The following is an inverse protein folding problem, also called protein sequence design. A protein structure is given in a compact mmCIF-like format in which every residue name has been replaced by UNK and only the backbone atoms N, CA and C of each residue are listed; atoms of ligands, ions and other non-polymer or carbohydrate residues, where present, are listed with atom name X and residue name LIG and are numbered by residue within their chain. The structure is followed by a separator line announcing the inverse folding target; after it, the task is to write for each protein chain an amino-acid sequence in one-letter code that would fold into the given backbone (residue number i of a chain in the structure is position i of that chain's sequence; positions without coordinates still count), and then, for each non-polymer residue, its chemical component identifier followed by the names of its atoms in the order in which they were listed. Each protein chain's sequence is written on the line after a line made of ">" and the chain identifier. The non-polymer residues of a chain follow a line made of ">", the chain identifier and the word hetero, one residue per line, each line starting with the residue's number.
data_IF_753099113767
#
_entry.id   IF_753099113767
#
_cell.length_a   1.000
_cell.length_b   1.000
_cell.length_c   1.000
_cell.angle_alpha   90.00
_cell.angle_beta   90.00
_cell.angle_gamma   90.00
#
_symmetry.space_group_name_H-M   'P 1'
#
loop_
_entity.id
_entity.type
_entity.pdbx_description
1 polymer ?
#
# COMPACT_ATOMS: atom_id res chain seq x y z
N UNK A 1 -25.71 -18.03 70.07
CA UNK A 1 -25.54 -18.99 69.26
C UNK A 1 -26.79 -19.21 68.37
N UNK A 2 -26.91 -18.47 67.35
CA UNK A 2 -27.70 -18.79 66.18
C UNK A 2 -27.40 -18.14 65.03
N UNK A 3 -27.11 -18.49 64.39
CA UNK A 3 -26.46 -18.39 62.56
C UNK A 3 -27.94 -18.28 62.20
N UNK A 4 -27.71 -17.22 61.20
CA UNK A 4 -28.71 -17.32 59.80
C UNK A 4 -28.91 -15.61 59.33
N UNK A 5 -28.10 -15.16 58.38
CA UNK A 5 -28.49 -15.05 57.08
C UNK A 5 -29.28 -13.31 56.85
N UNK A 6 -28.08 -12.27 56.66
CA UNK A 6 -28.55 -12.19 55.33
C UNK A 6 -27.52 -11.25 54.40
N UNK A 7 -26.91 -12.55 53.45
CA UNK A 7 -26.07 -12.06 52.38
C UNK A 7 -26.63 -11.08 51.51
N UNK A 8 -25.97 -9.68 51.89
CA UNK A 8 -26.25 -8.33 51.41
C UNK A 8 -25.46 -8.72 49.51
N UNK A 9 -25.48 -8.67 49.05
CA UNK A 9 -25.17 -8.01 47.79
C UNK A 9 -23.78 -7.64 47.39
N UNK A 10 -22.97 -8.71 46.86
CA UNK A 10 -21.71 -8.31 46.54
C UNK A 10 -21.64 -9.13 45.17
N UNK A 11 -22.86 -9.10 44.40
CA UNK A 11 -22.97 -9.30 43.10
C UNK A 11 -21.91 -7.43 42.11
N UNK A 12 -21.18 -7.77 42.91
CA UNK A 12 -20.54 -6.06 41.81
C UNK A 12 -19.39 -6.68 40.71
N UNK A 13 -20.31 -7.22 39.42
CA UNK A 13 -19.65 -6.63 38.13
C UNK A 13 -18.60 -7.27 37.93
N UNK A 14 -19.06 -9.09 37.47
CA UNK A 14 -18.21 -9.84 36.79
C UNK A 14 -19.19 -9.60 35.18
N UNK A 15 -19.34 -8.22 35.21
CA UNK A 15 -19.45 -7.44 33.42
C UNK A 15 -17.90 -7.74 32.98
N UNK A 16 -17.41 -8.41 32.73
CA UNK A 16 -16.33 -8.60 31.75
C UNK A 16 -16.88 -8.22 30.58
N UNK A 17 -16.91 -7.05 30.23
CA UNK A 17 -16.84 -5.81 29.37
C UNK A 17 -15.87 -6.27 28.25
N UNK A 18 -15.83 -7.74 27.68
CA UNK A 18 -15.16 -8.40 26.32
C UNK A 18 -15.93 -7.43 25.35
N UNK A 19 -15.73 -5.89 25.34
CA UNK A 19 -15.39 -5.36 24.36
C UNK A 19 -14.05 -5.65 23.24
N UNK A 20 -15.33 -6.71 22.56
CA UNK A 20 -14.25 -7.11 21.38
C UNK A 20 -15.02 -6.29 20.57
N UNK A 21 -13.59 -4.96 20.32
CA UNK A 21 -13.53 -4.51 19.46
C UNK A 21 -13.68 -4.87 18.14
N UNK A 22 -15.12 -5.43 17.42
CA UNK A 22 -15.21 -5.61 16.28
C UNK A 22 -14.17 -5.07 15.57
N UNK A 23 -12.96 -5.79 14.97
CA UNK A 23 -12.47 -5.09 14.04
C UNK A 23 -13.34 -5.10 12.26
N UNK A 24 -13.83 -3.74 12.08
CA UNK A 24 -14.82 -3.53 10.95
C UNK A 24 -14.24 -4.09 9.81
N UNK A 25 -14.23 -5.40 9.01
CA UNK A 25 -13.79 -5.46 8.13
C UNK A 25 -13.59 -4.85 6.63
N UNK A 26 -12.53 -4.83 6.34
CA UNK A 26 -12.49 -4.32 5.11
C UNK A 26 -12.61 -4.38 3.91
N UNK A 27 -13.13 -4.30 2.65
CA UNK A 27 -12.78 -4.78 1.34
C UNK A 27 -12.48 -3.77 0.77
N UNK A 28 -11.77 -3.84 -0.99
CA UNK A 28 -11.53 -2.87 -1.88
C UNK A 28 -12.00 -3.52 -2.82
N UNK A 29 -11.80 -2.00 -4.27
CA UNK A 29 -12.29 -2.68 -5.60
C UNK A 29 -10.65 -3.39 -6.21
N UNK A 30 -10.84 -4.52 -7.04
CA UNK A 30 -10.10 -4.93 -8.10
C UNK A 30 -10.04 -4.60 -9.69
N UNK A 31 -11.48 -4.15 -9.24
CA UNK A 31 -12.00 -4.58 -11.16
C UNK A 31 -11.36 -2.91 -11.76
N UNK A 32 -10.73 -2.84 -13.05
CA UNK A 32 -10.49 -1.75 -13.95
C UNK A 32 -11.34 -0.72 -13.61
N UNK A 33 -12.73 -0.87 -14.21
CA UNK A 33 -14.19 -0.18 -14.52
C UNK A 33 -14.47 0.12 -13.68
N UNK A 34 -14.25 0.05 -12.12
CA UNK A 34 -14.95 0.26 -10.61
C UNK A 34 -15.63 -0.91 -10.53
N UNK A 35 -16.40 -1.01 -9.46
CA UNK A 35 -17.44 -2.03 -9.19
C UNK A 35 -18.84 -1.46 -8.88
N UNK A 36 -19.89 -2.55 -9.57
CA UNK A 36 -21.70 -1.99 -9.16
C UNK A 36 -21.94 -2.37 -7.64
N UNK A 37 -22.26 -0.81 -7.24
CA UNK A 37 -23.18 -1.65 -6.12
C UNK A 37 -24.33 -1.50 -6.32
N UNK A 38 -24.85 -2.20 -5.71
CA UNK A 38 -26.57 -2.83 -6.33
C UNK A 38 -27.41 -2.59 -4.93
N UNK A 39 -28.23 -2.41 -5.08
CA UNK A 39 -29.75 -3.02 -3.75
C UNK A 39 -30.41 -4.00 -3.45
N UNK A 40 -29.35 -5.06 -4.60
CA UNK A 40 -29.73 -6.41 -4.08
C UNK A 40 -28.83 -7.38 -4.40
N UNK A 41 -28.21 -8.92 -4.58
CA UNK A 41 -27.39 -9.72 -4.77
C UNK A 41 -27.90 -10.12 -5.94
N UNK A 42 -27.75 -9.29 -6.81
CA UNK A 42 -28.02 -9.77 -8.20
C UNK A 42 -27.51 -8.81 -9.55
N UNK A 43 -27.14 -9.51 -10.26
CA UNK A 43 -26.53 -8.59 -11.70
C UNK A 43 -27.16 -7.84 -12.61
N UNK A 44 -28.33 -7.77 -12.16
CA UNK A 44 -29.36 -7.33 -13.23
C UNK A 44 -30.84 -6.05 -12.03
N UNK A 45 -30.17 -6.14 -11.00
CA UNK A 45 -30.75 -5.58 -10.00
C UNK A 45 -30.30 -3.80 -9.69
N UNK A 46 -31.37 -3.20 -9.71
CA UNK A 46 -31.11 -1.80 -9.72
C UNK A 46 -29.29 -1.72 -8.74
N UNK A 47 -28.51 -0.63 -9.87
CA UNK A 47 -27.59 -0.02 -9.42
C UNK A 47 -27.32 1.42 -8.95
N UNK A 48 -27.31 0.89 -7.65
CA UNK A 48 -27.23 2.67 -6.46
C UNK A 48 -26.01 3.21 -7.08
N UNK A 49 -24.62 2.75 -6.99
CA UNK A 49 -23.74 3.20 -7.92
C UNK A 49 -22.69 2.29 -8.16
N UNK A 50 -21.28 2.98 -8.63
CA UNK A 50 -19.63 2.25 -9.16
C UNK A 50 -19.34 2.85 -8.03
N UNK A 51 -18.90 2.11 -7.31
CA UNK A 51 -17.54 2.04 -6.50
C UNK A 51 -15.96 2.13 -6.87
N UNK A 52 -15.68 3.32 -7.24
CA UNK A 52 -14.19 3.41 -8.15
C UNK A 52 -12.96 2.35 -7.68
N UNK A 53 -12.52 1.82 -8.73
CA UNK A 53 -11.07 1.05 -8.75
C UNK A 53 -10.61 1.61 -7.33
N UNK A 54 -10.00 0.67 -6.40
CA UNK A 54 -9.44 0.61 -5.24
C UNK A 54 -9.95 1.48 -4.54
N UNK A 55 -11.30 1.90 -4.09
CA UNK A 55 -11.90 2.25 -3.05
C UNK A 55 -12.71 1.44 -2.09
N UNK A 56 -12.52 1.91 -0.95
CA UNK A 56 -12.80 1.10 0.36
C UNK A 56 -14.23 0.74 0.50
N UNK A 57 -14.82 -0.44 1.08
CA UNK A 57 -15.93 -0.18 1.67
C UNK A 57 -15.90 -0.96 3.15
N UNK A 58 -16.80 -0.96 3.49
CA UNK A 58 -17.08 -1.67 5.22
C UNK A 58 -17.93 -3.07 4.38
N UNK A 59 -17.40 -4.36 5.17
CA UNK A 59 -18.18 -5.45 4.58
C UNK A 59 -18.90 -6.15 5.93
N UNK A 60 -20.02 -5.74 5.65
CA UNK A 60 -21.18 -6.30 6.71
C UNK A 60 -21.71 -8.12 6.64
N UNK A 61 -21.72 -8.09 5.57
CA UNK A 61 -21.79 -9.73 5.63
C UNK A 61 -21.21 -10.89 3.91
N UNK A 62 -20.67 -11.72 4.13
CA UNK A 62 -19.98 -12.25 3.39
C UNK A 62 -20.66 -13.93 3.04
N UNK A 63 -21.40 -13.62 3.43
CA UNK A 63 -22.52 -15.29 3.07
C UNK A 63 -23.92 -15.25 2.29
N UNK A 64 -23.65 -13.99 1.78
CA UNK A 64 -24.83 -13.37 0.72
C UNK A 64 -24.53 -15.01 -1.02
N UNK A 65 -25.84 -14.62 -1.58
CA UNK A 65 -25.62 -16.06 -2.49
C UNK A 65 -24.96 -15.87 -3.47
N UNK A 66 -24.40 -17.10 -3.97
CA UNK A 66 -23.59 -17.74 -5.12
C UNK A 66 -24.26 -16.86 -6.17
N UNK A 67 -23.39 -16.56 -7.05
CA UNK A 67 -23.57 -16.29 -8.37
C UNK A 67 -22.40 -16.22 -9.37
N UNK A 68 -22.59 -16.39 -10.96
CA UNK A 68 -21.36 -16.36 -11.54
C UNK A 68 -21.78 -15.27 -12.85
N UNK A 69 -20.61 -14.52 -12.80
CA UNK A 69 -20.60 -13.24 -13.92
C UNK A 69 -18.89 -13.20 -14.15
N UNK A 70 -18.70 -12.96 -15.69
CA UNK A 70 -17.79 -13.06 -16.03
C UNK A 70 -17.15 -14.20 -15.87
N UNK A 71 -17.74 -15.44 -15.91
CA UNK A 71 -16.86 -16.58 -15.93
C UNK A 71 -16.66 -16.88 -14.49
N UNK A 72 -16.41 -16.02 -13.33
CA UNK A 72 -16.10 -16.16 -12.16
C UNK A 72 -17.65 -16.12 -11.29
N UNK A 73 -16.97 -17.61 -10.64
CA UNK A 73 -18.01 -17.80 -9.52
C UNK A 73 -17.56 -17.40 -7.90
N UNK A 74 -18.44 -16.52 -7.93
CA UNK A 74 -18.41 -16.01 -5.91
C UNK A 74 -19.71 -15.56 -5.13
N UNK A 75 -19.38 -15.38 -4.10
CA UNK A 75 -20.70 -14.71 -3.25
C UNK A 75 -20.93 -13.10 -3.90
N UNK A 76 -21.81 -12.77 -3.32
CA UNK A 76 -22.23 -11.51 -2.99
C UNK A 76 -22.06 -10.73 -1.55
N UNK A 77 -21.58 -10.15 -1.28
CA UNK A 77 -21.15 -9.63 -0.41
C UNK A 77 -22.13 -8.09 -0.04
N UNK A 78 -22.41 -7.94 0.90
CA UNK A 78 -23.52 -6.76 1.65
C UNK A 78 -22.22 -6.22 2.28
N UNK A 79 -22.06 -4.33 1.65
CA UNK A 79 -20.96 -3.53 2.19
C UNK A 79 -21.53 -2.33 2.54
N UNK A 80 -21.12 -1.54 3.53
CA UNK A 80 -21.23 -0.07 3.56
C UNK A 80 -20.35 0.66 2.86
N UNK A 81 -20.89 1.49 1.95
CA UNK A 81 -20.36 2.47 0.97
C UNK A 81 -20.76 4.19 1.11
N UNK A 82 -19.91 4.66 2.21
CA UNK A 82 -20.57 6.20 1.52
C UNK A 82 -21.41 6.54 2.18
N UNK A 83 -21.75 5.59 3.50
CA UNK A 83 -23.23 5.61 4.24
C UNK A 83 -24.01 5.20 3.85
N UNK A 84 -24.14 4.24 2.63
CA UNK A 84 -25.06 3.35 1.52
C UNK A 84 -24.75 2.24 2.00
N UNK A 85 -25.79 1.58 1.94
CA UNK A 85 -25.98 -0.10 2.48
C UNK A 85 -26.09 -0.89 0.82
N UNK A 86 -25.64 -1.75 0.58
CA UNK A 86 -26.25 -2.45 -0.56
C UNK A 86 -25.18 -3.54 -0.95
N UNK A 87 -25.16 -4.26 -2.17
CA UNK A 87 -24.31 -5.88 -2.40
C UNK A 87 -23.07 -5.46 -3.83
N UNK A 88 -22.45 -6.00 -3.09
CA UNK A 88 -21.37 -5.91 -4.38
C UNK A 88 -21.03 -7.24 -4.51
N UNK A 89 -20.77 -8.06 -6.14
CA UNK A 89 -20.21 -9.22 -6.42
C UNK A 89 -18.38 -9.49 -5.85
N UNK A 90 -18.06 -10.22 -5.03
CA UNK A 90 -16.91 -10.44 -4.57
C UNK A 90 -15.77 -10.73 -5.34
N UNK A 91 -15.85 -11.01 -6.50
CA UNK A 91 -15.15 -11.53 -7.71
C UNK A 91 -14.44 -10.69 -8.39
N UNK A 92 -14.51 -9.06 -8.09
CA UNK A 92 -14.32 -8.19 -8.18
C UNK A 92 -14.03 -7.08 -6.93
N UNK A 93 -13.66 -7.79 -5.74
CA UNK A 93 -13.14 -7.43 -4.63
C UNK A 93 -12.26 -7.82 -3.82
N UNK A 94 -11.87 -7.54 -2.93
CA UNK A 94 -10.54 -8.24 -1.98
C UNK A 94 -11.04 -7.47 -1.36
N UNK A 95 -10.27 -8.49 0.22
CA UNK A 95 -10.56 -8.07 1.55
C UNK A 95 -9.32 -7.51 1.80
N UNK A 96 -9.45 -6.59 2.67
CA UNK A 96 -7.95 -5.86 3.05
C UNK A 96 -7.74 -6.55 4.54
N UNK A 97 -5.96 -7.01 4.61
CA UNK A 97 -5.79 -7.98 5.55
C UNK A 97 -4.77 -6.62 6.68
N UNK A 98 -5.10 -5.87 7.55
CA UNK A 98 -4.35 -5.11 7.66
C UNK A 98 -3.39 -5.92 8.47
N UNK A 99 -3.27 -7.38 8.76
CA UNK A 99 -1.89 -8.01 9.43
C UNK A 99 -1.19 -7.58 8.60
N UNK A 100 -0.68 -7.21 7.29
CA UNK A 100 0.45 -7.06 6.20
C UNK A 100 1.39 -6.11 6.53
N UNK A 101 0.67 -4.84 7.19
CA UNK A 101 1.31 -3.77 7.83
C UNK A 101 1.86 -4.04 9.29
N UNK A 102 1.55 -4.83 10.18
CA UNK A 102 2.17 -5.31 10.96
C UNK A 102 3.96 -5.54 10.60
N UNK A 103 4.52 -4.02 11.73
CA UNK A 103 5.67 -4.02 11.62
C UNK A 103 6.86 -5.15 11.91
N UNK A 104 5.89 -6.21 12.71
CA UNK A 104 6.84 -7.69 12.51
C UNK A 104 7.26 -8.14 11.21
N UNK A 105 6.41 -7.92 10.49
CA UNK A 105 6.46 -8.36 9.11
C UNK A 105 8.09 -7.50 8.08
N UNK A 106 8.24 -6.92 9.04
CA UNK A 106 9.45 -5.69 8.31
C UNK A 106 10.49 -6.73 8.57
N UNK A 107 11.33 -6.48 7.26
CA UNK A 107 12.82 -6.69 7.01
C UNK A 107 13.76 -5.67 7.34
N UNK A 108 13.56 -4.71 7.62
CA UNK A 108 14.66 -4.01 7.98
C UNK A 108 15.71 -4.50 9.16
N UNK A 109 16.95 -4.14 8.79
CA UNK A 109 17.85 -4.71 9.94
C UNK A 109 19.43 -3.88 10.14
N UNK A 110 18.82 -2.67 9.76
CA UNK A 110 19.70 -1.22 9.45
C UNK A 110 19.80 -0.65 11.05
N UNK A 111 20.44 0.57 10.70
CA UNK A 111 20.05 1.44 11.72
C UNK A 111 18.61 2.51 12.16
N UNK A 112 18.27 2.16 12.92
CA UNK A 112 16.80 2.90 13.20
C UNK A 112 17.06 3.83 13.07
N UNK A 113 18.16 5.24 13.63
CA UNK A 113 18.23 6.30 13.43
C UNK A 113 18.51 7.02 12.21
N UNK A 114 19.09 6.30 11.26
CA UNK A 114 19.54 6.43 9.83
C UNK A 114 18.12 5.89 8.74
N UNK A 115 17.47 5.24 9.55
CA UNK A 115 16.13 5.21 9.07
C UNK A 115 14.98 6.29 9.36
N UNK A 116 14.83 7.10 10.71
CA UNK A 116 14.13 8.33 11.09
C UNK A 116 14.86 9.01 10.14
N UNK A 117 16.04 9.18 9.80
CA UNK A 117 16.21 10.35 9.28
C UNK A 117 15.82 10.87 7.87
N UNK A 118 16.31 9.32 7.46
CA UNK A 118 15.63 9.16 5.67
C UNK A 118 14.00 9.53 5.64
N UNK A 119 13.37 8.70 6.89
CA UNK A 119 11.69 9.36 6.34
C UNK A 119 11.87 10.40 6.59
N UNK A 120 12.26 11.37 7.63
CA UNK A 120 11.86 12.58 8.03
C UNK A 120 12.09 13.58 6.75
N UNK A 121 13.58 13.19 5.96
CA UNK A 121 14.14 14.38 4.87
C UNK A 121 12.92 13.64 3.79
N UNK A 122 12.85 12.74 3.51
CA UNK A 122 11.22 12.69 2.61
C UNK A 122 10.17 13.08 2.66
N UNK A 123 9.99 12.63 4.18
CA UNK A 123 8.68 13.39 4.13
C UNK A 123 8.58 15.06 4.06
N UNK A 124 9.89 15.76 3.90
CA UNK A 124 10.06 17.55 2.99
C UNK A 124 9.79 17.09 1.99
N UNK A 125 9.98 16.36 0.88
CA UNK A 125 9.58 16.14 -0.35
C UNK A 125 7.61 16.18 -0.52
N UNK A 126 7.06 15.83 0.74
CA UNK A 126 5.41 16.41 -0.11
C UNK A 126 4.87 17.71 0.61
N UNK A 127 4.37 17.44 -0.58
CA UNK A 127 3.24 19.10 0.35
C UNK A 127 2.18 18.41 1.07
N UNK A 128 1.93 17.50 0.95
CA UNK A 128 0.81 17.52 2.20
C UNK A 128 0.99 15.79 2.70
N UNK A 129 1.16 15.62 4.37
CA UNK A 129 1.67 14.66 4.68
C UNK A 129 0.75 13.47 5.45
N UNK A 130 1.06 12.23 5.15
CA UNK A 130 0.02 11.26 5.90
C UNK A 130 0.93 10.31 6.75
N UNK A 131 0.81 9.85 8.21
CA UNK A 131 1.69 9.49 8.87
C UNK A 131 2.44 8.24 8.75
N UNK A 132 1.87 7.48 7.58
CA UNK A 132 2.78 6.00 7.55
C UNK A 132 2.91 5.79 6.14
N UNK A 133 2.39 6.42 5.14
CA UNK A 133 2.69 6.25 4.02
C UNK A 133 3.28 7.64 2.97
N UNK A 134 4.11 7.24 2.38
CA UNK A 134 4.81 8.57 1.44
C UNK A 134 4.66 8.04 0.10
N UNK A 135 4.65 8.88 -0.89
CA UNK A 135 4.33 9.07 -2.15
C UNK A 135 5.15 10.09 -2.90
N UNK A 136 6.15 9.72 -3.96
CA UNK A 136 6.84 10.98 -4.49
C UNK A 136 7.00 10.73 -5.95
N UNK A 137 7.21 11.42 -6.64
CA UNK A 137 7.00 11.42 -8.28
C UNK A 137 8.32 12.14 -8.67
N UNK A 138 8.39 11.57 -9.62
CA UNK A 138 9.92 12.00 -10.25
C UNK A 138 10.07 12.28 -11.79
N UNK A 139 11.00 12.84 -12.29
CA UNK A 139 11.00 12.74 -13.79
C UNK A 139 12.41 12.14 -13.95
N UNK A 140 12.54 11.19 -14.75
CA UNK A 140 14.22 10.58 -15.28
C UNK A 140 14.26 11.69 -16.60
N UNK A 141 15.76 12.09 -15.93
CA UNK A 141 15.77 13.22 -17.36
C UNK A 141 16.77 12.83 -18.10
N UNK A 142 17.05 11.12 -18.35
CA UNK A 142 18.11 10.34 -19.27
C UNK A 142 17.87 9.84 -19.82
N UNK A 143 16.16 9.71 -19.76
CA UNK A 143 15.27 8.44 -21.10
C UNK A 143 14.23 9.73 -20.90
N UNK A 144 13.78 9.49 -22.03
CA UNK A 144 12.77 10.28 -22.81
C UNK A 144 12.11 8.32 -22.50
N UNK A 145 10.67 8.38 -22.59
CA UNK A 145 10.24 6.69 -22.93
C UNK A 145 8.88 7.14 -24.04
N UNK A 146 8.69 6.00 -24.64
CA UNK A 146 7.88 6.63 -26.05
C UNK A 146 7.24 5.45 -26.40
N UNK A 147 6.60 5.18 -26.94
CA UNK A 147 5.74 4.07 -27.71
C UNK A 147 6.24 3.65 -29.39
N UNK A 148 7.14 4.67 -29.74
CA UNK A 148 7.94 4.71 -31.18
C UNK A 148 7.28 5.77 -32.05
N UNK A 149 6.14 6.05 -31.74
CA UNK A 149 5.63 7.59 -31.88
C UNK A 149 5.37 8.63 -32.39
N UNK A 150 5.79 8.48 -30.39
CA UNK A 150 5.89 9.86 -29.43
C UNK A 150 7.37 9.79 -28.22
N UNK A 151 7.78 10.54 -28.66
CA UNK A 151 8.72 10.66 -26.72
C UNK A 151 7.93 11.86 -26.19
N UNK A 152 8.41 11.69 -24.63
CA UNK A 152 7.83 12.28 -23.72
C UNK A 152 8.74 11.88 -22.08
N UNK A 153 8.68 12.38 -21.42
CA UNK A 153 9.69 12.68 -20.06
C UNK A 153 8.53 11.79 -19.07
N UNK A 154 9.05 10.62 -19.22
CA UNK A 154 8.33 9.71 -18.12
C UNK A 154 8.07 9.87 -17.01
N UNK A 155 7.07 10.16 -16.14
CA UNK A 155 6.85 9.99 -14.54
C UNK A 155 6.83 8.97 -14.25
N UNK A 156 8.17 8.94 -13.24
CA UNK A 156 8.12 8.11 -12.36
C UNK A 156 7.15 8.07 -10.88
N UNK A 157 6.75 7.16 -10.31
CA UNK A 157 6.43 7.23 -8.88
C UNK A 157 6.85 6.60 -8.25
N UNK A 158 7.00 6.76 -6.95
CA UNK A 158 7.87 6.04 -5.81
C UNK A 158 7.02 6.26 -4.21
N UNK A 159 6.85 4.94 -3.69
CA UNK A 159 5.87 4.85 -2.86
C UNK A 159 6.62 4.21 -1.79
N UNK A 160 6.69 4.27 -0.35
CA UNK A 160 7.11 4.16 0.23
C UNK A 160 6.02 3.71 1.71
N UNK A 161 6.18 2.56 2.04
CA UNK A 161 5.72 2.03 3.30
C UNK A 161 6.73 1.97 4.93
N UNK A 162 6.47 2.93 5.28
CA UNK A 162 7.39 2.91 6.52
C UNK A 162 7.08 1.87 7.28
N UNK A 163 5.89 0.98 7.95
CA UNK A 163 6.02 0.23 8.63
C UNK A 163 6.80 -1.35 8.23
N UNK A 164 6.71 -1.19 7.47
CA UNK A 164 7.43 -2.72 6.57
C UNK A 164 8.23 -2.58 6.03
N UNK A 165 9.05 -1.67 6.01
CA UNK A 165 9.87 -0.92 5.04
C UNK A 165 10.03 -1.33 3.33
N UNK A 166 8.83 -1.05 3.02
CA UNK A 166 8.74 -1.07 1.41
C UNK A 166 8.56 0.01 0.81
N UNK A 167 9.43 -0.33 -0.37
CA UNK A 167 9.03 0.76 -1.74
C UNK A 167 8.79 -0.07 -2.75
N UNK A 168 7.47 0.87 -3.95
CA UNK A 168 7.64 0.59 -5.26
C UNK A 168 7.91 1.63 -6.04
N UNK A 169 8.39 1.07 -7.03
CA UNK A 169 8.65 2.28 -7.95
C UNK A 169 7.25 2.02 -9.38
N UNK A 170 7.10 3.29 -9.57
CA UNK A 170 5.61 3.05 -10.61
C UNK A 170 6.13 3.85 -11.68
N UNK A 171 5.61 3.09 -13.15
CA UNK A 171 5.92 4.04 -14.31
C UNK A 171 4.72 4.19 -15.15
N UNK A 172 4.37 4.80 -16.49
CA UNK A 172 3.17 4.50 -16.97
C UNK A 172 3.14 3.09 -17.58
N UNK A 173 3.91 2.28 -17.59
CA UNK A 173 3.90 0.73 -18.17
C UNK A 173 4.16 -0.12 -17.29
N UNK A 174 4.77 -0.19 -16.26
CA UNK A 174 5.58 -0.54 -15.51
C UNK A 174 5.46 -0.60 -14.01
N UNK A 175 5.50 -1.42 -13.00
CA UNK A 175 6.13 -1.20 -11.80
C UNK A 175 6.65 -2.27 -10.92
N UNK A 176 7.87 -2.27 -10.32
CA UNK A 176 8.42 -3.02 -9.25
C UNK A 176 8.02 -2.75 -8.13
N UNK A 177 8.24 -4.15 -7.05
CA UNK A 177 8.18 -3.45 -5.80
C UNK A 177 9.19 -4.25 -5.05
N UNK A 178 9.93 -3.71 -3.93
CA UNK A 178 10.98 -4.06 -2.84
C UNK A 178 10.89 -3.81 -1.63
N UNK A 179 11.84 -4.99 -0.75
CA UNK A 179 11.88 -5.02 0.07
C UNK A 179 13.21 -4.07 0.97
N UNK A 180 13.04 -2.47 1.56
CA UNK A 180 14.05 -2.54 1.92
C UNK A 180 14.85 -3.23 3.11
N UNK A 181 15.96 -3.31 3.32
CA UNK A 181 16.59 -4.45 4.38
C UNK A 181 17.82 -3.46 5.33
N UNK A 182 17.94 -2.46 4.76
CA UNK A 182 19.66 -1.94 5.41
C UNK A 182 19.36 -0.22 4.03
N UNK A 183 20.01 0.68 5.66
CA UNK A 183 20.03 1.98 5.37
C UNK A 183 21.23 2.23 5.37
N UNK A 184 22.42 2.97 4.64
CA UNK A 184 23.65 3.70 5.20
C UNK A 184 23.46 4.40 4.71
N UNK A 185 24.34 6.12 5.32
CA UNK A 185 24.14 6.80 5.46
C UNK A 185 26.41 6.83 4.89
N UNK A 186 25.99 7.89 3.90
CA UNK A 186 27.64 7.89 3.43
C UNK A 186 27.75 9.60 2.85
N UNK A 187 28.23 10.11 3.97
CA UNK A 187 29.05 11.86 3.09
C UNK A 187 27.34 12.43 3.79
N UNK A 188 26.55 12.78 2.60
CA UNK A 188 25.53 13.72 2.24
C UNK A 188 24.36 12.57 1.80
N UNK A 189 24.81 11.57 1.61
CA UNK A 189 23.90 10.61 0.92
C UNK A 189 23.30 9.23 1.58
N UNK A 190 22.29 8.94 1.33
CA UNK A 190 21.33 7.95 1.97
C UNK A 190 21.39 7.07 0.94
N UNK A 191 22.07 5.49 1.43
CA UNK A 191 21.99 4.43 0.55
C UNK A 191 21.24 3.09 0.96
N UNK A 192 19.91 2.53 -0.37
CA UNK A 192 19.25 1.87 0.13
C UNK A 192 19.20 0.32 -0.01
N UNK A 193 19.52 -0.83 0.68
CA UNK A 193 19.58 -2.06 0.65
C UNK A 193 18.32 -2.46 0.21
N UNK A 194 18.04 -3.16 -0.78
CA UNK A 194 16.96 -4.16 -0.99
C UNK A 194 16.80 -5.37 -1.54
N UNK A 195 15.98 -6.15 -1.18
CA UNK A 195 15.17 -7.35 -1.90
C UNK A 195 14.31 -7.08 -2.54
N UNK A 196 14.03 -7.79 -4.14
CA UNK A 196 13.47 -8.09 -4.94
C UNK A 196 12.30 -8.71 -4.29
N UNK A 197 10.57 -8.70 -4.08
CA UNK A 197 9.76 -9.03 -3.70
C UNK A 197 9.49 -10.06 -4.92
N UNK A 198 9.84 -10.14 -5.66
CA UNK A 198 9.64 -11.11 -6.97
C UNK A 198 10.27 -12.75 -6.85
N UNK A 199 9.18 -13.30 -6.42
CA UNK A 199 9.89 -14.78 -5.98
C UNK A 199 10.72 -15.00 -6.71
N UNK A 200 10.51 -15.54 -8.42
CA UNK A 200 11.48 -15.74 -9.09
C UNK A 200 12.34 -15.68 -9.38
N UNK A 201 13.32 -14.58 -8.73
CA UNK A 201 14.54 -14.51 -8.63
C UNK A 201 15.19 -14.40 -7.21
N UNK A 202 15.59 -15.52 -6.84
CA UNK A 202 16.26 -16.32 -5.57
C UNK A 202 16.71 -15.09 -4.90
N UNK A 203 16.78 -15.42 -3.29
CA UNK A 203 17.45 -14.35 -2.19
C UNK A 203 18.44 -13.46 -2.91
N UNK A 204 18.88 -12.62 -3.82
CA UNK A 204 19.51 -11.70 -4.57
C UNK A 204 19.45 -10.65 -3.66
N UNK A 205 20.31 -9.83 -2.65
CA UNK A 205 20.52 -8.75 -1.98
C UNK A 205 20.70 -7.29 -2.84
N UNK A 206 19.94 -7.20 -4.42
CA UNK A 206 20.28 -6.58 -4.93
C UNK A 206 20.17 -4.83 -4.39
N UNK A 207 21.28 -4.41 -4.30
CA UNK A 207 21.77 -3.16 -3.43
C UNK A 207 21.64 -1.84 -4.85
N UNK A 208 20.65 -1.46 -4.92
CA UNK A 208 20.31 -0.38 -5.67
C UNK A 208 20.48 1.08 -4.71
N UNK A 209 22.01 1.78 -4.91
CA UNK A 209 21.64 3.30 -3.84
C UNK A 209 21.37 4.01 -4.69
N UNK A 210 19.78 4.10 -4.39
CA UNK A 210 18.99 5.54 -4.52
C UNK A 210 20.09 6.67 -3.40
N UNK A 211 20.32 7.44 -3.92
CA UNK A 211 20.48 8.44 -3.30
C UNK A 211 20.05 9.75 -3.04
N UNK A 212 19.55 10.26 -2.22
CA UNK A 212 18.89 11.51 -1.91
C UNK A 212 20.16 12.79 -1.69
N UNK A 213 20.04 14.11 -2.91
CA UNK A 213 20.31 15.08 -2.80
C UNK A 213 19.11 15.92 -1.88
N UNK A 214 19.68 16.13 -0.51
CA UNK A 214 19.04 17.10 0.05
C UNK A 214 19.00 17.79 -0.31
N UNK A 215 20.30 18.69 -0.68
CA UNK A 215 20.00 20.55 -1.31
C UNK A 215 18.98 20.24 -2.50
N UNK A 216 19.94 19.41 -3.53
CA UNK A 216 18.78 19.92 -5.06
C UNK A 216 17.80 18.95 -5.29
N UNK A 217 17.09 17.97 -3.74
CA UNK A 217 16.03 17.26 -3.52
C UNK A 217 15.75 16.22 -5.06
N UNK A 218 17.19 15.53 -5.42
CA UNK A 218 17.09 14.97 -6.37
C UNK A 218 17.31 13.55 -5.99
N UNK A 219 17.34 12.48 -6.35
CA UNK A 219 17.24 11.03 -6.20
C UNK A 219 18.58 10.56 -7.64
N UNK A 220 19.18 9.91 -7.28
CA UNK A 220 19.84 9.14 -8.66
C UNK A 220 20.27 7.68 -7.94
N UNK A 221 20.07 7.04 -8.95
CA UNK A 221 20.46 5.47 -9.05
C UNK A 221 22.01 5.28 -9.55
N UNK A 222 22.68 4.34 -7.95
CA UNK A 222 24.09 4.21 -8.29
C UNK A 222 23.82 2.54 -8.27
N UNK A 223 24.03 2.01 -9.38
CA UNK A 223 24.32 0.52 -9.61
C UNK A 223 25.46 -0.08 -9.41
N UNK A 224 25.74 -0.85 -8.55
CA UNK A 224 27.15 -1.29 -8.88
C UNK A 224 27.19 -2.41 -9.84
N UNK A 225 27.05 -2.41 -11.39
CA UNK A 225 27.05 -3.62 -12.16
C UNK A 225 28.26 -4.19 -12.53
N UNK A 226 28.71 -4.94 -11.28
CA UNK A 226 30.22 -5.77 -11.05
C UNK A 226 31.15 -4.94 -10.91
N UNK A 227 32.85 -5.81 -10.77
CA UNK A 227 33.91 -4.82 -10.39
C UNK A 227 34.52 -3.54 -11.74
N UNK A 228 34.28 -2.85 -11.76
CA UNK A 228 35.22 -1.93 -12.75
C UNK A 228 34.49 -1.51 -13.95
N UNK A 229 33.10 -1.60 -13.87
CA UNK A 229 31.77 -0.78 -15.08
C UNK A 229 31.65 0.27 -14.82
N UNK A 230 30.92 1.82 -15.42
CA UNK A 230 31.05 3.05 -15.36
C UNK A 230 29.61 3.21 -14.99
N UNK A 231 29.33 4.14 -13.99
CA UNK A 231 28.15 4.92 -14.07
C UNK A 231 27.23 5.00 -14.48
N UNK A 232 26.13 4.66 -14.35
CA UNK A 232 24.70 5.30 -15.25
C UNK A 232 24.26 6.47 -14.39
N UNK A 233 24.30 7.42 -13.57
CA UNK A 233 23.45 7.75 -13.26
C UNK A 233 21.91 8.73 -13.18
N UNK A 234 21.09 7.66 -13.43
CA UNK A 234 20.11 8.20 -13.27
C UNK A 234 19.48 9.37 -12.56
N UNK A 235 19.33 10.44 -12.98
CA UNK A 235 19.23 11.45 -12.38
C UNK A 235 17.69 11.88 -12.22
N UNK A 236 16.98 11.87 -11.23
CA UNK A 236 15.49 11.93 -11.40
C UNK A 236 14.79 13.13 -10.26
N UNK A 237 14.39 14.16 -10.89
CA UNK A 237 14.05 15.22 -10.58
C UNK A 237 12.74 15.39 -9.78
N UNK A 238 12.38 15.94 -8.85
CA UNK A 238 10.56 16.13 -8.45
C UNK A 238 9.58 16.54 -9.28
N UNK A 239 8.88 16.12 -9.91
CA UNK A 239 7.78 16.65 -10.39
C UNK A 239 6.71 17.64 -9.57
N UNK A 240 7.35 18.74 -10.07
CA UNK A 240 6.36 19.76 -9.40
C UNK A 240 4.75 20.26 -9.60
N UNK A 241 4.55 19.27 -10.62
CA UNK A 241 3.05 19.41 -10.46
C UNK A 241 2.34 18.85 -9.28
N UNK A 242 1.17 19.37 -9.00
CA UNK A 242 0.26 18.97 -8.27
C UNK A 242 0.33 17.20 -7.86
N UNK A 243 0.93 16.62 -7.01
CA UNK A 243 1.66 15.36 -6.60
C UNK A 243 0.34 14.75 -5.30
N UNK A 244 -0.18 14.79 -5.35
CA UNK A 244 -1.63 14.32 -4.39
C UNK A 244 -2.46 13.74 -4.90
N UNK A 245 -2.70 12.21 -4.19
CA UNK A 245 -3.93 11.52 -4.16
C UNK A 245 -3.04 10.91 -2.67
N UNK A 246 -3.47 11.53 -1.04
CA UNK A 246 -3.62 10.62 0.34
C UNK A 246 -4.62 10.08 0.23
N UNK A 247 -5.02 9.63 -0.89
CA UNK A 247 -6.01 8.45 -0.57
C UNK A 247 -4.87 6.97 -1.74
N UNK A 248 -4.39 6.19 -0.39
CA UNK A 248 -3.46 5.33 -1.40
C UNK A 248 -5.03 4.11 -1.83
N UNK A 249 -5.81 4.98 -2.98
CA UNK A 249 -6.51 4.05 -3.80
C UNK A 249 -5.26 2.80 -4.78
N UNK A 250 -5.08 2.01 -3.69
CA UNK A 250 -4.60 0.38 -4.25
C UNK A 250 -3.98 -0.02 -5.61
N UNK A 251 -3.79 1.02 -6.63
CA UNK A 251 -3.69 0.64 -7.99
C UNK A 251 -2.05 0.08 -7.79
N UNK A 252 -1.15 0.67 -6.81
CA UNK A 252 0.53 0.31 -6.76
C UNK A 252 0.94 -0.68 -5.86
N UNK A 253 0.70 -1.28 -4.90
CA UNK A 253 1.77 -1.19 -3.74
C UNK A 253 1.67 -2.89 -3.03
N UNK A 254 0.80 -3.87 -3.66
CA UNK A 254 1.03 -4.87 -3.09
C UNK A 254 0.81 -6.38 -3.81
N UNK A 255 0.17 -6.19 -5.30
CA UNK A 255 0.05 -7.32 -6.24
C UNK A 255 1.17 -8.65 -6.55
N UNK A 256 2.61 -8.04 -6.08
CA UNK A 256 3.28 -8.84 -6.24
C UNK A 256 4.14 -9.78 -4.95
N UNK A 257 3.24 -9.24 -4.32
CA UNK A 257 3.31 -10.19 -2.34
C UNK A 257 1.95 -10.75 -2.10
N UNK A 258 1.18 -10.90 -2.97
CA UNK A 258 -0.09 -11.87 -3.40
C UNK A 258 -0.07 -13.27 -3.88
N UNK A 259 1.32 -14.04 -3.83
CA UNK A 259 1.51 -15.41 -4.43
C UNK A 259 3.00 -15.36 -3.65
#
# INVERSE_FOLDING_TARGET
>A
MKFVNIVTSLFLIMISINCKYAFEERGYVIANSGLSFRQSPKADSLRLNIIPRDEFFLILDKEGPEDTIEGTTKRWWKVNYNDQIGWIFSGFAAIYDPSFYDVKKSLYKGDLSIKVEFYNELKTFFSKKAEDHCQLNFISNDFPSGDGDETFDEVYTIEINTKIDSMVVLSRYDSFSVRITNLEHYKDEIVISYVNSDQRVGNSISTIAWVLDKDKKTFFNREQLGKGTWWTNLIYRPNNEKSYICNSHLKSWLYPFLQ
#
